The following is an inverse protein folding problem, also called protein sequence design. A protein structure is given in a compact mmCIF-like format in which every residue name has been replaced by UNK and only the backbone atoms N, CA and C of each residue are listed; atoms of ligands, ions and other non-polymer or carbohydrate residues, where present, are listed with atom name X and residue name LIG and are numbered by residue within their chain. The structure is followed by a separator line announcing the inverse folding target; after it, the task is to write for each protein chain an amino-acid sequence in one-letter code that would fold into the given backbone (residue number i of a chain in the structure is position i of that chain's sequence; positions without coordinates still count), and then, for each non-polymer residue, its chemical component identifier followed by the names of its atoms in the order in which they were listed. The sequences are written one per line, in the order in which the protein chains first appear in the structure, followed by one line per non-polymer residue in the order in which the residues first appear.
data_IF_332080861189
#
_entry.id   IF_332080861189
#
_cell.length_a   1.000
_cell.length_b   1.000
_cell.length_c   1.000
_cell.angle_alpha   90.00
_cell.angle_beta   90.00
_cell.angle_gamma   90.00
#
_symmetry.space_group_name_H-M   'P 1'
#
loop_
_entity.id
_entity.type
_entity.pdbx_description
1 polymer ?
#
# COMPACT_ATOMS: atom_id res chain seq x y z
N UNK A 1 23.32 6.93 4.49
CA UNK A 1 23.03 5.38 4.68
C UNK A 1 22.84 4.81 3.12
N UNK A 2 23.80 3.88 2.41
CA UNK A 2 23.62 3.71 1.69
C UNK A 2 22.80 2.50 1.12
N UNK A 3 21.67 2.66 0.51
CA UNK A 3 20.41 1.41 0.06
C UNK A 3 21.31 0.64 -0.73
N UNK A 4 21.51 -0.73 -0.54
CA UNK A 4 21.95 -1.98 -1.54
C UNK A 4 20.75 -1.73 -2.30
N UNK A 5 20.63 -2.57 -3.33
CA UNK A 5 19.49 -2.78 -4.52
C UNK A 5 18.69 -4.32 -4.05
N UNK A 6 19.20 -5.22 -3.03
CA UNK A 6 18.61 -6.02 -2.15
C UNK A 6 17.67 -5.28 -1.07
N UNK A 7 18.06 -4.36 -0.33
CA UNK A 7 17.61 -3.72 0.61
C UNK A 7 16.30 -2.51 -0.20
N UNK A 8 17.00 -2.07 -1.18
CA UNK A 8 15.60 -1.27 -1.76
C UNK A 8 14.51 -2.29 -2.20
N UNK A 9 14.73 -3.28 -3.28
CA UNK A 9 13.68 -4.39 -2.73
C UNK A 9 12.54 -4.67 -1.88
N UNK A 10 13.28 -5.41 -0.91
CA UNK A 10 12.52 -5.42 0.27
C UNK A 10 11.73 -4.63 1.36
N UNK A 11 12.10 -2.85 1.00
CA UNK A 11 11.62 -1.99 1.48
C UNK A 11 10.14 -1.33 0.62
N UNK A 12 10.30 -1.95 -0.78
CA UNK A 12 9.56 -1.17 -1.80
C UNK A 12 7.93 -1.33 -1.35
N UNK A 13 7.01 -2.73 -0.85
CA UNK A 13 6.00 -3.00 -1.00
C UNK A 13 5.95 -2.36 0.41
N UNK A 14 6.52 -2.41 1.49
CA UNK A 14 5.92 -1.75 2.62
C UNK A 14 5.74 -0.38 2.44
N UNK A 15 6.90 0.37 2.01
CA UNK A 15 7.07 1.66 1.42
C UNK A 15 5.70 2.31 1.06
N UNK A 16 5.02 1.21 -0.06
CA UNK A 16 3.57 1.81 -0.98
C UNK A 16 2.65 1.60 0.14
N UNK A 17 2.97 0.89 1.18
CA UNK A 17 1.88 0.64 2.10
C UNK A 17 2.29 2.00 3.11
N UNK A 18 2.99 2.92 3.15
CA UNK A 18 3.14 3.75 3.89
C UNK A 18 2.30 5.35 2.68
N UNK A 19 2.56 5.22 1.21
CA UNK A 19 2.05 5.81 0.53
C UNK A 19 0.80 5.98 0.49
N UNK A 20 -0.10 4.75 0.87
CA UNK A 20 -0.94 4.38 0.64
C UNK A 20 -1.73 5.24 1.82
N UNK A 21 -1.47 5.13 3.04
CA UNK A 21 -1.96 5.84 4.05
C UNK A 21 -1.45 7.65 3.54
N UNK A 22 -0.83 8.22 3.02
CA UNK A 22 -0.41 9.52 2.80
C UNK A 22 -1.11 9.84 1.67
N UNK A 23 -1.42 9.14 0.80
CA UNK A 23 -2.27 9.68 -0.24
C UNK A 23 -4.02 9.57 0.25
N UNK A 24 -4.59 8.02 1.19
CA UNK A 24 -5.42 8.51 1.83
C UNK A 24 -5.76 9.95 2.50
N UNK A 25 -4.70 10.56 3.31
CA UNK A 25 -4.98 11.23 4.22
C UNK A 25 -5.02 12.69 3.24
N UNK A 26 -3.97 13.06 1.93
CA UNK A 26 -3.72 14.05 1.56
C UNK A 26 -5.13 14.15 0.25
N UNK A 27 -5.70 12.82 -0.16
CA UNK A 27 -6.67 13.07 -1.05
C UNK A 27 -8.32 13.52 -0.32
N UNK A 28 -8.28 13.09 1.14
CA UNK A 28 -9.23 13.49 1.91
C UNK A 28 -9.36 15.09 2.17
N UNK A 29 -7.83 15.77 2.85
CA UNK A 29 -7.53 16.61 3.16
C UNK A 29 -8.06 18.01 1.16
N UNK A 30 -8.00 17.73 0.15
CA UNK A 30 -7.71 17.85 -0.57
C UNK A 30 -9.28 17.93 -1.14
N UNK A 31 -9.57 17.22 -0.93
CA UNK A 31 -10.78 16.86 -1.79
C UNK A 31 -12.28 16.52 -1.36
N UNK A 32 -12.07 16.79 -0.02
CA UNK A 32 -13.46 16.19 1.32
C UNK A 32 -14.73 17.04 0.90
N UNK A 33 -14.87 18.38 -0.45
CA UNK A 33 -15.80 19.17 -0.04
C UNK A 33 -16.20 19.31 -1.52
N UNK A 34 -15.80 18.53 -2.73
CA UNK A 34 -15.39 18.83 -4.14
C UNK A 34 -16.20 17.29 -4.46
N UNK A 35 -17.64 17.71 -4.62
CA UNK A 35 -18.21 16.60 -5.42
C UNK A 35 -18.32 16.07 -6.53
N UNK A 36 -17.33 16.55 -7.41
CA UNK A 36 -17.23 16.13 -8.50
C UNK A 36 -16.44 14.73 -9.21
N UNK A 37 -16.97 14.26 -10.03
CA UNK A 37 -16.32 12.86 -10.02
C UNK A 37 -15.42 12.11 -10.17
N UNK A 38 -14.52 13.17 -10.76
CA UNK A 38 -13.20 13.46 -11.10
C UNK A 38 -12.35 13.31 -9.56
N UNK A 39 -12.80 13.94 -9.00
CA UNK A 39 -11.78 13.80 -7.29
C UNK A 39 -11.77 12.67 -6.77
N UNK A 40 -13.46 12.24 -6.47
CA UNK A 40 -14.03 11.03 -5.98
C UNK A 40 -12.89 10.16 -6.70
N UNK A 41 -13.19 10.12 -8.11
CA UNK A 41 -12.08 8.71 -9.06
C UNK A 41 -10.68 8.84 -8.30
N UNK A 42 -9.87 10.65 -8.62
CA UNK A 42 -8.62 10.40 -8.06
C UNK A 42 -8.43 10.42 -6.32
N UNK A 43 -9.17 10.39 -5.62
CA UNK A 43 -8.91 9.96 -4.16
C UNK A 43 -9.15 8.23 -4.46
N UNK A 44 -9.82 8.15 -4.93
CA UNK A 44 -10.06 6.32 -5.01
C UNK A 44 -9.79 5.54 -5.27
N UNK A 45 -9.48 5.69 -6.78
CA UNK A 45 -8.61 4.85 -7.03
C UNK A 45 -6.96 4.39 -6.97
N UNK A 46 -6.15 4.99 -6.63
CA UNK A 46 -5.16 4.81 -6.43
C UNK A 46 -5.17 4.38 -5.12
N UNK A 47 -5.52 4.11 -4.12
CA UNK A 47 -5.75 3.54 -3.07
C UNK A 47 -6.34 1.86 -3.12
N UNK A 48 -7.56 1.85 -4.13
CA UNK A 48 -8.36 0.92 -4.86
C UNK A 48 -7.11 -0.14 -5.37
N UNK A 49 -6.08 0.77 -6.56
CA UNK A 49 -4.89 -0.44 -7.42
C UNK A 49 -3.56 -0.52 -6.12
N UNK A 50 -3.35 0.01 -5.39
CA UNK A 50 -1.73 0.03 -3.93
C UNK A 50 -2.01 -1.38 -3.82
N UNK A 51 -3.26 -1.89 -3.24
CA UNK A 51 -2.92 -2.91 -2.56
C UNK A 51 -3.12 -4.35 -3.17
N UNK A 52 -3.36 -4.53 -4.62
CA UNK A 52 -3.13 -5.48 -5.49
C UNK A 52 -1.39 -5.46 -6.20
N UNK A 53 -0.99 -4.03 -6.20
CA UNK A 53 0.29 -3.63 -7.08
C UNK A 53 0.81 -4.76 -5.45
N UNK A 54 0.70 -4.22 -4.12
CA UNK A 54 1.54 -4.25 -2.51
C UNK A 54 1.55 -6.25 -2.67
N UNK A 55 0.71 -6.83 -2.98
CA UNK A 55 0.54 -8.12 -3.20
C UNK A 55 1.76 -8.90 -4.36
N UNK A 56 1.65 -8.31 -5.14
CA UNK A 56 2.42 -8.55 -6.29
C UNK A 56 3.76 -8.51 -5.95
N UNK A 57 4.33 -6.92 -6.21
CA UNK A 57 5.24 -7.34 -5.74
C UNK A 57 6.12 -8.00 -4.51
N UNK A 58 5.05 -8.47 -3.55
CA UNK A 58 5.67 -9.60 -2.30
C UNK A 58 5.75 -10.78 -3.25
N UNK A 59 4.51 -11.03 -4.38
CA UNK A 59 4.81 -12.35 -4.48
C UNK A 59 6.38 -12.42 -5.54
N UNK A 60 6.30 -11.19 -6.17
CA UNK A 60 7.77 -11.29 -7.37
C UNK A 60 9.20 -11.87 -5.98
N UNK A 61 9.11 -10.66 -4.70
CA UNK A 61 10.31 -11.29 -3.93
C UNK A 61 10.63 -12.78 -3.59
N UNK A 62 9.17 -13.37 -3.29
CA UNK A 62 9.18 -14.59 -2.71
C UNK A 62 9.28 -15.55 -4.26
N UNK A 63 9.10 -15.20 -5.69
CA UNK A 63 9.50 -16.26 -6.52
C UNK A 63 11.17 -15.59 -6.81
N UNK A 64 11.30 -14.43 -6.68
CA UNK A 64 12.99 -14.23 -6.88
C UNK A 64 13.80 -14.73 -5.44
N UNK A 65 13.13 -14.89 -4.54
CA UNK A 65 13.75 -15.05 -3.39
C UNK A 65 15.48 -15.02 -3.20
N UNK A 66 16.04 -13.88 -3.50
CA UNK A 66 17.65 -13.62 -3.46
C UNK A 66 17.84 -12.87 -2.03
N UNK A 67 18.94 -12.97 -1.44
CA UNK A 67 19.41 -12.67 -0.26
C UNK A 67 18.49 -12.77 1.00
N UNK A 68 17.76 -14.18 1.16
CA UNK A 68 16.45 -14.25 2.46
C UNK A 68 16.06 -15.76 1.83
N UNK A 69 15.97 -16.83 3.00
CA UNK A 69 15.43 -17.48 2.81
C UNK A 69 14.20 -17.77 2.38
N UNK A 70 13.69 -18.87 1.22
CA UNK A 70 11.98 -18.43 0.75
C UNK A 70 10.88 -18.46 1.95
N UNK A 71 10.94 -19.42 3.10
CA UNK A 71 10.41 -19.34 3.53
C UNK A 71 10.66 -17.94 4.64
N UNK A 72 11.75 -17.33 5.20
CA UNK A 72 11.43 -16.27 5.72
C UNK A 72 11.29 -14.87 4.77
N UNK A 73 11.30 -15.38 3.68
CA UNK A 73 10.82 -14.65 2.89
C UNK A 73 9.01 -14.56 1.91
N UNK A 74 8.24 -15.89 2.40
CA UNK A 74 7.06 -16.26 2.50
C UNK A 74 6.32 -15.72 3.75
N UNK A 75 7.00 -15.56 4.75
CA UNK A 75 6.44 -15.24 5.83
C UNK A 75 6.83 -13.50 6.23
N UNK A 76 7.43 -13.37 5.95
CA UNK A 76 7.59 -11.61 5.32
C UNK A 76 6.64 -10.75 4.70
N UNK A 77 6.79 -11.68 3.82
CA UNK A 77 5.34 -11.36 2.88
C UNK A 77 4.34 -11.26 3.26
N UNK A 78 3.51 -11.97 3.98
CA UNK A 78 2.36 -12.79 4.38
C UNK A 78 1.89 -11.64 5.58
N UNK A 79 3.24 -11.36 6.60
CA UNK A 79 3.02 -10.29 7.27
C UNK A 79 3.03 -8.85 6.81
N UNK A 80 3.49 -8.44 6.15
CA UNK A 80 3.20 -7.38 5.42
C UNK A 80 1.88 -7.45 4.41
N UNK A 81 1.51 -8.62 3.78
CA UNK A 81 0.42 -8.45 3.07
C UNK A 81 -0.69 -8.14 3.74
N UNK A 82 -0.89 -8.65 5.16
CA UNK A 82 -1.69 -8.98 6.17
C UNK A 82 -2.11 -7.36 6.75
N UNK A 83 -1.00 -7.10 6.93
CA UNK A 83 -0.70 -5.46 7.51
C UNK A 83 -1.34 -4.00 6.54
N UNK A 84 -0.85 -4.65 5.00
CA UNK A 84 -1.40 -3.65 3.81
C UNK A 84 -2.99 -3.81 3.89
N UNK A 85 -3.24 -4.99 3.69
CA UNK A 85 -4.84 -5.10 3.91
C UNK A 85 -5.46 -4.26 5.05
N UNK A 86 -5.21 -4.33 6.26
CA UNK A 86 -6.09 -3.79 7.09
C UNK A 86 -5.78 -2.09 6.92
N UNK A 87 -4.36 -1.82 6.65
CA UNK A 87 -4.52 -0.13 6.33
C UNK A 87 -5.02 0.24 4.98
N UNK A 88 -5.18 -0.45 3.95
CA UNK A 88 -6.33 -0.34 2.73
C UNK A 88 -7.49 -0.30 3.26
N UNK A 89 -7.95 -1.02 3.86
CA UNK A 89 -9.87 -1.15 4.34
C UNK A 89 -9.70 -0.18 5.00
N UNK A 90 -8.62 0.21 6.01
CA UNK A 90 -9.20 2.02 6.71
C UNK A 90 -8.86 3.22 5.53
N UNK A 91 -7.88 2.72 4.53
CA UNK A 91 -7.58 3.64 3.98
C UNK A 91 -8.96 3.79 3.06
N UNK A 92 -9.50 3.09 2.49
CA UNK A 92 -10.57 3.05 1.61
C UNK A 92 -11.99 3.74 2.06
N UNK A 93 -12.15 3.36 3.79
CA UNK A 93 -13.27 3.73 4.52
C UNK A 93 -12.86 5.36 4.80
N UNK A 94 -11.41 5.46 4.78
CA UNK A 94 -11.60 6.97 4.69
C UNK A 94 -11.64 7.97 4.09
N UNK A 95 -11.37 7.80 3.00
CA UNK A 95 -11.48 8.39 1.24
C UNK A 95 -12.91 8.29 1.00
N UNK A 96 -14.02 7.07 1.38
CA UNK A 96 -15.49 7.41 1.16
C UNK A 96 -15.98 7.85 2.28
N UNK A 97 -15.01 8.53 3.21
CA UNK A 97 -16.40 9.07 4.28
C UNK A 97 -17.12 7.92 5.17
N UNK A 98 -16.37 6.75 5.17
CA UNK A 98 -17.33 5.96 6.35
C UNK A 98 -16.39 5.99 7.60
N UNK A 99 -15.57 6.55 7.77
CA UNK A 99 -14.32 6.36 9.28
C UNK A 99 -15.23 6.88 10.16
N UNK A 100 -14.83 6.15 11.16
CA UNK A 100 -14.93 6.23 12.22
C UNK A 100 -15.05 7.63 12.82
N UNK A 101 -15.72 8.42 13.52
CA UNK A 101 -15.83 9.75 14.11
C UNK A 101 -15.56 9.43 15.51
#
# INVERSE_FOLDING_TARGET
MVINSEQSRNIAPPMLTGLMVLWALLSRLLFSDTHFALSHAVSFYPVLLLFPVIVILHGQLIYQARGMDRLDQAVYALIHSLLSFVVWTFSLMHVNGNSFS
#
